data_IF_034260935334
#
_entry.id   IF_034260935334
#
_cell.length_a   1.000
_cell.length_b   1.000
_cell.length_c   1.000
_cell.angle_alpha   90.00
_cell.angle_beta   90.00
_cell.angle_gamma   90.00
#
_symmetry.space_group_name_H-M   'P 1'
#
loop_
_entity.id
_entity.type
_entity.pdbx_description
1 polymer ?
#
# COMPACT_ATOMS: atom_id res chain seq x y z
N UNK A 1 -23.18 23.52 -15.52
CA UNK A 1 -22.08 22.95 -14.52
C UNK A 1 -22.55 21.69 -15.51
N UNK A 2 -21.59 20.63 -16.78
CA UNK A 2 -22.08 19.51 -17.36
C UNK A 2 -22.12 18.06 -16.31
N UNK A 3 -22.74 17.97 -16.57
CA UNK A 3 -23.16 16.17 -16.30
C UNK A 3 -22.36 15.18 -17.33
N UNK A 4 -21.45 14.75 -17.06
CA UNK A 4 -20.34 13.29 -17.09
C UNK A 4 -21.10 12.67 -17.30
N UNK A 5 -21.74 11.61 -18.05
CA UNK A 5 -21.98 10.31 -18.45
C UNK A 5 -20.85 9.55 -19.21
N UNK A 6 -20.47 8.37 -18.41
CA UNK A 6 -19.84 7.20 -18.96
C UNK A 6 -20.94 6.42 -19.16
N UNK A 7 -20.72 5.52 -20.76
CA UNK A 7 -20.78 4.28 -21.14
C UNK A 7 -20.51 2.87 -20.96
N UNK A 8 -20.55 2.19 -19.77
CA UNK A 8 -19.90 1.07 -19.49
C UNK A 8 -20.50 -0.29 -21.03
N UNK A 9 -19.33 -0.21 -21.40
CA UNK A 9 -20.03 -1.69 -22.24
C UNK A 9 -19.41 -3.44 -21.60
N UNK A 10 -20.30 -4.09 -21.10
CA UNK A 10 -19.75 -5.51 -21.43
C UNK A 10 -19.62 -6.30 -22.53
N UNK A 11 -18.71 -7.72 -22.87
CA UNK A 11 -18.34 -8.26 -23.56
C UNK A 11 -19.50 -9.02 -24.56
N UNK A 12 -20.68 -8.89 -23.43
CA UNK A 12 -21.99 -9.07 -24.07
C UNK A 12 -22.73 -7.97 -25.13
N UNK A 13 -22.34 -6.96 -24.78
CA UNK A 13 -22.70 -5.88 -25.71
C UNK A 13 -24.25 -4.92 -24.85
N UNK A 14 -24.30 -5.44 -23.67
CA UNK A 14 -24.77 -4.81 -22.69
C UNK A 14 -24.39 -3.57 -22.34
N UNK A 15 -25.20 -2.29 -21.85
CA UNK A 15 -24.45 -1.10 -21.74
C UNK A 15 -25.19 -0.57 -20.43
N UNK A 16 -24.15 0.08 -19.88
CA UNK A 16 -24.65 1.04 -18.52
C UNK A 16 -24.42 2.04 -18.66
N UNK A 17 -25.33 2.94 -17.92
CA UNK A 17 -25.17 4.73 -18.12
C UNK A 17 -24.64 4.79 -16.56
N UNK A 18 -23.84 5.55 -16.69
CA UNK A 18 -22.85 5.96 -15.11
C UNK A 18 -23.44 7.25 -15.25
N UNK A 19 -24.31 7.74 -14.40
CA UNK A 19 -24.07 9.73 -14.18
C UNK A 19 -23.58 9.96 -13.03
N UNK A 20 -22.40 11.15 -13.06
CA UNK A 20 -21.76 11.52 -11.92
C UNK A 20 -22.86 12.76 -11.23
N UNK A 21 -23.50 12.89 -9.80
CA UNK A 21 -24.00 13.43 -9.45
C UNK A 21 -23.38 15.11 -9.62
N UNK A 22 -24.12 16.45 -9.71
CA UNK A 22 -23.54 17.69 -9.81
C UNK A 22 -22.42 17.75 -8.41
N UNK A 23 -22.91 17.58 -7.40
CA UNK A 23 -21.41 17.85 -6.65
C UNK A 23 -20.72 16.43 -6.19
N UNK A 24 -20.45 15.83 -7.53
CA UNK A 24 -18.80 15.19 -7.38
C UNK A 24 -18.95 13.95 -6.57
N UNK A 25 -20.00 13.60 -5.64
CA UNK A 25 -19.87 12.54 -4.62
C UNK A 25 -20.80 11.33 -4.92
N UNK A 26 -21.65 11.47 -5.19
CA UNK A 26 -22.85 10.18 -5.77
C UNK A 26 -22.93 9.82 -7.10
N UNK A 27 -22.20 8.87 -7.19
CA UNK A 27 -22.43 7.92 -8.70
C UNK A 27 -23.67 7.21 -9.05
N UNK A 28 -24.44 7.72 -9.66
CA UNK A 28 -26.17 7.27 -9.80
C UNK A 28 -25.66 6.21 -10.92
N UNK A 29 -25.77 5.32 -10.55
CA UNK A 29 -25.64 3.70 -11.54
C UNK A 29 -27.22 3.56 -11.98
N UNK A 30 -27.59 4.05 -12.78
CA UNK A 30 -29.22 3.48 -13.29
C UNK A 30 -28.78 2.52 -14.09
N UNK A 31 -28.73 1.63 -13.94
CA UNK A 31 -28.22 0.25 -13.97
C UNK A 31 -30.17 -1.16 -13.83
N UNK A 32 -29.78 -1.88 -14.56
CA UNK A 32 -30.70 -3.09 -13.98
C UNK A 32 -30.99 -3.92 -12.54
N UNK A 33 -31.70 -3.46 -11.82
CA UNK A 33 -31.68 -4.05 -10.30
C UNK A 33 -31.76 -5.40 -10.45
N UNK A 34 -30.68 -6.49 -11.07
CA UNK A 34 -30.58 -8.02 -10.83
C UNK A 34 -30.39 -8.07 -9.38
N UNK A 35 -31.28 -8.96 -9.22
CA UNK A 35 -31.22 -9.50 -7.91
C UNK A 35 -29.94 -10.77 -7.84
N UNK A 36 -28.91 -10.13 -6.86
CA UNK A 36 -27.42 -10.96 -7.14
C UNK A 36 -27.41 -12.09 -6.62
N UNK A 37 -28.68 -12.61 -5.68
CA UNK A 37 -28.89 -14.25 -5.06
C UNK A 37 -29.25 -15.48 -6.73
N UNK A 38 -29.80 -14.55 -7.37
CA UNK A 38 -30.46 -15.57 -8.65
C UNK A 38 -29.33 -15.91 -9.74
N UNK A 39 -28.98 -14.75 -10.04
CA UNK A 39 -27.86 -15.22 -10.99
C UNK A 39 -26.37 -15.74 -10.53
N UNK A 40 -25.38 -15.83 -9.31
CA UNK A 40 -24.81 -16.14 -8.53
C UNK A 40 -24.99 -17.83 -8.96
N UNK A 41 -25.73 -18.31 -8.20
CA UNK A 41 -26.43 -19.78 -8.62
C UNK A 41 -26.42 -20.37 -9.84
N UNK A 42 -26.37 -19.23 -11.07
CA UNK A 42 -25.97 -20.00 -12.72
C UNK A 42 -24.65 -19.90 -13.49
N UNK A 43 -24.05 -19.70 -12.73
CA UNK A 43 -22.84 -19.71 -12.51
C UNK A 43 -22.08 -18.90 -13.43
N UNK A 44 -22.81 -17.71 -13.44
CA UNK A 44 -22.56 -16.49 -14.44
C UNK A 44 -21.15 -15.58 -13.85
N UNK A 45 -20.44 -15.17 -14.72
CA UNK A 45 -19.24 -13.73 -14.30
C UNK A 45 -19.38 -13.00 -13.70
N UNK A 46 -19.34 -12.38 -12.64
CA UNK A 46 -19.73 -10.84 -11.90
C UNK A 46 -18.25 -10.63 -12.00
N UNK A 47 -18.31 -9.00 -12.09
CA UNK A 47 -17.51 -7.81 -12.70
C UNK A 47 -17.78 -7.03 -11.16
N UNK A 48 -16.70 -6.81 -10.86
CA UNK A 48 -17.03 -5.30 -9.63
C UNK A 48 -15.94 -4.56 -10.10
N UNK A 49 -17.43 -3.23 -10.74
CA UNK A 49 -16.83 -2.40 -10.96
C UNK A 49 -16.90 -1.19 -10.07
N UNK A 50 -15.29 -0.50 -9.56
CA UNK A 50 -15.27 0.91 -9.17
C UNK A 50 -14.92 2.17 -9.59
N UNK A 51 -15.26 3.09 -9.58
CA UNK A 51 -15.14 4.75 -9.68
C UNK A 51 -14.60 5.25 -8.91
N UNK A 52 -13.20 5.73 -9.12
CA UNK A 52 -12.32 6.03 -8.84
C UNK A 52 -12.28 7.94 -8.98
N UNK A 53 -12.75 8.35 -8.35
CA UNK A 53 -12.69 9.79 -8.57
C UNK A 53 -11.20 10.27 -8.04
N UNK A 54 -10.41 10.82 -9.09
CA UNK A 54 -8.83 11.33 -8.64
C UNK A 54 -8.65 12.98 -8.57
N UNK A 55 -9.72 13.48 -8.90
CA UNK A 55 -10.05 15.02 -8.55
C UNK A 55 -10.17 15.51 -7.23
N UNK A 56 -10.15 14.84 -6.47
CA UNK A 56 -10.63 15.00 -5.13
C UNK A 56 -8.78 14.67 -4.09
N UNK A 57 -8.27 15.97 -3.97
CA UNK A 57 -7.30 16.20 -2.57
C UNK A 57 -7.98 15.91 -1.91
N UNK A 58 -6.66 14.86 -0.42
CA UNK A 58 -6.87 14.36 1.02
C UNK A 58 -7.99 13.46 1.08
N UNK A 59 -9.01 13.54 0.71
CA UNK A 59 -9.95 12.91 1.10
C UNK A 59 -11.09 11.45 0.42
N UNK A 60 -10.05 10.82 0.10
CA UNK A 60 -10.42 9.24 -0.48
C UNK A 60 -10.32 8.35 1.03
N UNK A 61 -9.20 8.40 1.35
CA UNK A 61 -8.80 7.46 2.53
C UNK A 61 -9.93 7.26 3.54
N UNK A 62 -10.64 8.91 3.66
CA UNK A 62 -11.47 8.75 4.62
C UNK A 62 -12.86 8.53 4.43
N UNK A 63 -13.49 8.34 3.05
CA UNK A 63 -14.46 7.32 2.42
C UNK A 63 -14.55 6.18 2.20
N UNK A 64 -13.60 5.02 2.88
CA UNK A 64 -13.10 3.99 2.36
C UNK A 64 -13.31 3.50 4.35
N UNK A 65 -14.45 3.23 4.73
CA UNK A 65 -15.57 2.66 5.91
C UNK A 65 -13.93 1.89 6.43
N UNK A 66 -13.60 0.74 6.11
CA UNK A 66 -12.20 0.56 7.05
C UNK A 66 -11.39 1.01 7.41
N UNK A 67 -11.01 1.97 6.68
CA UNK A 67 -9.76 2.79 6.88
C UNK A 67 -10.26 3.83 8.29
N UNK A 68 -11.62 4.38 8.29
CA UNK A 68 -11.65 5.44 9.37
C UNK A 68 -12.62 4.14 10.29
N UNK A 69 -12.63 3.26 10.28
CA UNK A 69 -12.99 1.77 11.21
C UNK A 69 -11.81 1.49 12.12
N UNK A 70 -11.00 1.79 11.49
CA UNK A 70 -9.30 1.05 12.20
C UNK A 70 -8.07 1.84 11.61
N UNK A 71 -8.41 3.29 12.37
CA UNK A 71 -7.36 4.22 12.19
C UNK A 71 -6.06 4.03 12.70
N UNK A 72 -5.70 2.75 13.96
CA UNK A 72 -4.77 2.65 14.42
C UNK A 72 -4.04 1.90 14.00
N UNK A 73 -4.70 1.10 12.51
CA UNK A 73 -4.09 0.26 11.52
C UNK A 73 -3.84 0.60 10.50
N UNK A 74 -4.12 1.84 10.02
CA UNK A 74 -3.50 2.40 9.06
C UNK A 74 -3.42 3.47 9.77
N UNK A 75 -2.00 4.42 10.27
CA UNK A 75 -1.34 5.28 10.72
C UNK A 75 -0.68 6.14 9.68
N UNK A 76 -0.90 7.76 9.82
CA UNK A 76 -0.49 7.83 8.28
C UNK A 76 0.74 8.08 8.55
N UNK A 77 1.56 7.83 9.45
CA UNK A 77 2.87 7.47 9.60
C UNK A 77 3.56 6.86 11.32
N UNK A 78 4.25 5.85 11.04
CA UNK A 78 4.57 4.78 11.71
C UNK A 78 5.50 5.10 13.34
N UNK A 79 5.40 5.63 14.01
CA UNK A 79 6.10 5.75 14.93
C UNK A 79 5.95 4.86 16.31
N UNK A 80 5.71 3.79 16.40
CA UNK A 80 5.78 3.00 17.18
C UNK A 80 6.07 1.42 16.88
N UNK A 81 6.84 1.01 17.08
CA UNK A 81 7.64 -0.44 16.93
C UNK A 81 5.97 -1.15 17.41
N UNK A 82 5.83 -2.43 16.80
CA UNK A 82 4.60 -3.60 16.87
C UNK A 82 4.96 -4.03 17.99
N UNK A 83 3.43 -4.31 18.47
CA UNK A 83 3.89 -4.66 20.38
C UNK A 83 4.85 -6.02 20.22
N UNK A 84 5.32 -6.67 21.28
CA UNK A 84 6.33 -7.65 21.38
C UNK A 84 5.27 -9.04 20.74
N UNK A 85 5.90 -9.64 20.05
CA UNK A 85 4.92 -10.68 19.24
C UNK A 85 5.17 -11.65 20.36
N UNK A 86 4.08 -12.60 20.62
CA UNK A 86 3.99 -14.08 21.07
C UNK A 86 5.27 -14.95 20.11
N UNK A 87 5.58 -15.04 19.16
CA UNK A 87 6.02 -15.67 18.32
C UNK A 87 7.83 -14.81 17.77
N UNK A 88 8.61 -15.82 18.03
CA UNK A 88 10.04 -15.47 17.76
C UNK A 88 10.56 -15.82 16.11
N UNK A 89 10.99 -14.80 15.45
CA UNK A 89 11.13 -15.45 13.78
C UNK A 89 12.44 -15.39 14.42
N UNK A 90 12.72 -16.89 13.77
CA UNK A 90 14.21 -17.54 14.19
C UNK A 90 14.77 -17.83 12.42
N UNK A 91 15.68 -17.13 11.93
CA UNK A 91 16.30 -17.39 10.77
C UNK A 91 17.49 -18.73 11.08
N UNK A 92 17.21 -19.82 10.84
CA UNK A 92 17.78 -20.84 10.69
C UNK A 92 19.04 -20.38 9.43
N UNK A 93 20.23 -20.88 9.91
CA UNK A 93 21.46 -20.34 8.94
C UNK A 93 22.14 -22.11 8.67
N UNK A 94 22.38 -22.76 7.98
CA UNK A 94 23.08 -23.94 7.57
C UNK A 94 24.85 -23.51 8.10
N UNK A 95 24.71 -24.79 8.52
CA UNK A 95 26.39 -24.87 9.63
C UNK A 95 27.43 -24.45 9.38
N UNK A 96 27.57 -24.51 8.03
CA UNK A 96 28.91 -24.41 6.85
C UNK A 96 28.51 -22.69 6.36
N UNK A 97 27.89 -22.04 6.94
CA UNK A 97 28.02 -20.81 6.94
C UNK A 97 28.83 -19.53 7.04
N UNK A 98 29.60 -18.81 6.59
CA UNK A 98 30.74 -18.24 7.19
C UNK A 98 30.29 -16.98 7.40
N UNK A 99 30.54 -16.09 8.44
CA UNK A 99 29.77 -14.67 9.08
C UNK A 99 29.68 -14.08 7.86
N UNK A 100 29.61 -13.40 7.14
CA UNK A 100 29.01 -12.32 6.07
C UNK A 100 29.42 -10.76 6.98
N UNK A 101 30.53 -10.25 6.48
CA UNK A 101 30.34 -8.58 7.03
C UNK A 101 30.94 -8.06 6.36
N UNK A 102 29.89 -7.21 5.22
CA UNK A 102 30.93 -6.46 4.13
C UNK A 102 30.56 -5.05 4.78
N UNK A 103 31.06 -4.06 4.06
CA UNK A 103 31.20 -3.16 4.51
C UNK A 103 29.96 -2.09 3.78
N UNK A 104 29.02 -0.94 4.06
CA UNK A 104 28.27 -0.54 3.39
C UNK A 104 29.05 0.15 2.48
N UNK A 105 28.45 0.90 1.67
CA UNK A 105 28.39 1.25 0.14
C UNK A 105 29.10 2.90 0.69
N UNK A 106 30.44 3.57 0.58
CA UNK A 106 30.74 4.94 0.66
C UNK A 106 29.52 5.76 0.30
N UNK A 107 29.03 6.37 0.64
CA UNK A 107 27.99 7.45 0.25
C UNK A 107 28.08 8.95 1.56
N UNK A 108 28.45 10.09 1.03
CA UNK A 108 28.16 10.86 2.01
C UNK A 108 27.04 11.50 3.02
N UNK A 109 25.71 10.62 2.60
CA UNK A 109 24.61 11.20 3.03
C UNK A 109 24.26 10.15 4.31
N UNK A 110 24.88 8.70 4.05
CA UNK A 110 24.62 7.89 5.01
C UNK A 110 24.49 8.24 6.55
N UNK A 111 25.00 9.10 6.74
CA UNK A 111 25.52 9.65 8.30
C UNK A 111 23.77 10.19 8.80
N UNK A 112 22.99 10.86 8.03
CA UNK A 112 22.22 11.96 8.16
C UNK A 112 21.15 10.93 8.07
N UNK A 113 21.10 10.43 6.81
CA UNK A 113 19.69 9.25 6.84
C UNK A 113 19.75 8.07 7.60
N UNK A 114 20.82 7.66 8.32
CA UNK A 114 20.77 6.64 9.76
C UNK A 114 20.13 7.05 10.92
N UNK A 115 20.77 8.35 11.38
CA UNK A 115 20.29 9.43 12.54
C UNK A 115 18.33 9.44 12.04
N UNK A 116 17.83 9.97 10.89
CA UNK A 116 16.58 9.89 10.94
C UNK A 116 16.30 8.49 11.40
N UNK A 117 16.01 7.54 10.50
CA UNK A 117 15.75 6.26 11.08
C UNK A 117 15.88 5.68 12.54
N UNK A 118 17.41 5.81 13.48
CA UNK A 118 16.96 5.46 14.70
C UNK A 118 16.48 6.58 15.55
N UNK A 119 16.39 7.72 14.77
CA UNK A 119 15.09 8.52 15.41
C UNK A 119 13.40 8.41 15.69
N UNK A 120 12.99 7.20 14.61
CA UNK A 120 11.94 6.95 14.27
C UNK A 120 11.57 5.11 14.60
N UNK A 121 12.40 4.81 15.97
CA UNK A 121 12.31 3.51 16.40
C UNK A 121 12.46 2.43 15.45
N UNK A 122 12.61 2.69 13.83
CA UNK A 122 13.17 1.21 13.21
C UNK A 122 14.11 0.51 12.97
N UNK A 123 15.27 1.29 13.63
CA UNK A 123 16.66 0.23 14.30
C UNK A 123 16.93 0.98 15.52
N UNK A 124 17.72 -0.41 16.17
CA UNK A 124 18.25 -0.40 17.06
C UNK A 124 19.80 0.03 17.05
N UNK A 125 20.71 0.21 17.63
CA UNK A 125 22.18 0.23 17.60
C UNK A 125 22.21 -1.19 17.88
N UNK A 126 23.00 -2.51 17.37
CA UNK A 126 23.37 -3.54 17.83
C UNK A 126 24.77 -3.77 17.42
N UNK A 127 25.87 -4.78 18.20
CA UNK A 127 26.95 -5.51 17.77
C UNK A 127 26.66 -7.00 17.12
N UNK A 128 26.24 -7.11 16.05
CA UNK A 128 26.14 -8.40 15.15
C UNK A 128 27.50 -8.56 14.98
N UNK A 129 27.61 -10.12 14.81
CA UNK A 129 29.36 -10.37 13.43
C UNK A 129 28.77 -10.08 12.11
N UNK A 130 27.36 -10.10 12.01
CA UNK A 130 26.60 -10.26 10.24
C UNK A 130 26.75 -9.09 10.03
N UNK A 131 27.16 -8.26 9.23
CA UNK A 131 26.50 -7.13 8.17
C UNK A 131 26.62 -7.51 6.70
N UNK A 132 25.20 -6.60 6.50
CA UNK A 132 25.09 -6.46 5.31
C UNK A 132 25.09 -5.37 4.78
N UNK A 133 25.88 -5.31 3.57
CA UNK A 133 25.86 -3.56 2.72
C UNK A 133 24.88 -2.83 2.42
N UNK A 134 24.83 -1.80 2.70
CA UNK A 134 23.47 -0.67 2.69
C UNK A 134 23.69 -0.16 1.35
N UNK A 135 22.77 0.47 0.67
CA UNK A 135 22.87 1.15 -0.10
C UNK A 135 21.09 2.39 -0.34
N UNK A 136 21.71 3.67 -0.47
CA UNK A 136 20.57 4.39 -0.35
C UNK A 136 19.90 4.67 -1.89
N UNK A 137 18.82 4.86 -2.31
CA UNK A 137 18.49 5.35 -3.60
C UNK A 137 17.49 6.42 -3.92
N UNK A 138 17.12 7.47 -4.17
CA UNK A 138 16.56 8.48 -4.44
C UNK A 138 15.50 8.10 -5.61
N UNK A 139 14.32 8.05 -5.41
CA UNK A 139 13.05 7.85 -5.32
C UNK A 139 12.85 9.00 -6.47
N UNK A 140 11.35 8.95 -7.75
CA UNK A 140 11.16 9.96 -8.40
C UNK A 140 10.54 10.84 -7.60
N UNK A 141 10.23 10.64 -6.70
CA UNK A 141 9.47 12.11 -5.86
C UNK A 141 10.27 12.36 -5.11
N UNK A 142 11.55 12.28 -5.44
CA UNK A 142 12.85 12.97 -4.35
C UNK A 142 13.41 12.51 -3.12
N UNK A 143 11.92 11.43 -2.46
CA UNK A 143 12.62 10.73 -1.30
C UNK A 143 13.58 10.05 -1.50
N UNK A 144 14.07 9.30 -0.37
CA UNK A 144 15.29 8.51 -0.50
C UNK A 144 14.60 7.19 0.53
N UNK A 145 15.49 5.76 0.25
CA UNK A 145 15.42 4.96 0.52
C UNK A 145 16.34 3.93 0.79
N UNK A 146 15.94 3.20 2.06
CA UNK A 146 17.44 2.38 2.41
C UNK A 146 17.12 1.18 1.52
N UNK A 147 18.34 0.55 0.68
CA UNK A 147 17.88 -1.28 0.89
C UNK A 147 19.37 -1.88 1.77
N UNK A 148 18.60 -3.05 1.71
CA UNK A 148 19.93 -3.61 2.70
C UNK A 148 19.84 -5.16 1.62
N UNK A 149 21.12 -5.39 1.10
CA UNK A 149 21.77 -6.28 0.38
C UNK A 149 22.04 -7.63 1.10
N UNK A 150 20.80 -8.51 1.27
CA UNK A 150 21.33 -9.73 1.60
C UNK A 150 21.77 -10.95 0.86
N UNK A 151 22.27 -10.56 -0.19
CA UNK A 151 22.06 -12.08 -1.42
C UNK A 151 23.39 -12.29 -1.43
#
# INVERSE_FOLDING_TARGET
>A
MSKVAMNVSSPLGQTVLVNQSPEGDMVEVSGIRLSTNKLLNQGCEDFLAYVINLNSDESLLSRIRTICEFPNVFPEEFSELPPDCEFEFVIEVYSSTTLVSIAPYRMASLKIQLRNLLGRVFMCPNKSPWGAPTLFFKKKDGLMWICIDYR
#
